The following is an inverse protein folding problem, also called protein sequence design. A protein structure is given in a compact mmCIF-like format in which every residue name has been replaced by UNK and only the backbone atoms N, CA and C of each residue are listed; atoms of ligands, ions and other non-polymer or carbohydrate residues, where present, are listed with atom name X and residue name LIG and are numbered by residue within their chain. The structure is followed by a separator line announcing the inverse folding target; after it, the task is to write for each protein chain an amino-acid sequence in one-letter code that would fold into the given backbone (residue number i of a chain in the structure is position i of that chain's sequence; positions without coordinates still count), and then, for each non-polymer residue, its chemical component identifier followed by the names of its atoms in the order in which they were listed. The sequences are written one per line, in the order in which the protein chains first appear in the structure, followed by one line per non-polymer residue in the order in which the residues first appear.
data_IF_722053936263
#
_entry.id   IF_722053936263
#
_cell.length_a   1.000
_cell.length_b   1.000
_cell.length_c   1.000
_cell.angle_alpha   90.00
_cell.angle_beta   90.00
_cell.angle_gamma   90.00
#
_symmetry.space_group_name_H-M   'P 1'
#
loop_
_entity.id
_entity.type
_entity.pdbx_description
1 polymer ?
#
# COMPACT_ATOMS: atom_id res chain seq x y z
N UNK A 1 16.58 15.19 -14.81
CA UNK A 1 16.74 14.52 -13.64
C UNK A 1 18.41 13.96 -13.59
N UNK A 2 17.90 12.01 -14.15
CA UNK A 2 19.09 11.32 -14.08
C UNK A 2 20.39 12.21 -15.18
N UNK A 3 20.32 12.35 -16.45
CA UNK A 3 21.45 12.88 -17.37
C UNK A 3 22.16 13.70 -16.56
N UNK A 4 21.71 14.83 -15.75
CA UNK A 4 22.69 15.63 -14.93
C UNK A 4 23.20 15.25 -13.21
N UNK A 5 22.12 14.51 -12.84
CA UNK A 5 22.35 14.25 -11.06
C UNK A 5 22.58 12.71 -10.72
N UNK A 6 22.97 12.14 -12.33
CA UNK A 6 23.26 10.42 -11.67
C UNK A 6 21.94 10.02 -11.79
N UNK A 7 21.93 8.23 -12.07
CA UNK A 7 20.55 7.32 -12.44
C UNK A 7 20.22 6.98 -10.97
N UNK A 8 21.19 7.54 -9.99
CA UNK A 8 21.00 6.75 -8.83
C UNK A 8 20.48 7.95 -7.94
N UNK A 9 20.18 8.89 -8.45
CA UNK A 9 18.88 9.72 -7.80
C UNK A 9 17.58 9.57 -7.54
N UNK A 10 17.67 9.81 -6.20
CA UNK A 10 16.32 9.43 -5.66
C UNK A 10 15.13 10.20 -6.11
N UNK A 11 14.45 9.83 -6.48
CA UNK A 11 13.23 10.47 -7.46
C UNK A 11 11.72 10.25 -6.69
N UNK A 12 11.27 11.08 -5.22
CA UNK A 12 10.14 10.68 -4.90
C UNK A 12 8.95 11.62 -5.43
N UNK A 13 7.73 10.79 -6.12
CA UNK A 13 6.66 11.07 -6.69
C UNK A 13 5.51 11.75 -6.11
N UNK A 14 5.15 12.92 -5.83
CA UNK A 14 4.09 13.32 -4.97
C UNK A 14 2.75 13.96 -5.31
N UNK A 15 1.76 13.66 -4.75
CA UNK A 15 0.24 14.58 -5.26
C UNK A 15 -0.38 14.36 -6.19
N UNK A 16 0.26 13.24 -7.04
CA UNK A 16 -0.18 12.80 -8.21
C UNK A 16 -1.49 12.08 -8.53
N UNK A 17 -2.38 12.35 -9.35
CA UNK A 17 -4.02 11.92 -9.46
C UNK A 17 -3.41 10.64 -9.24
N UNK A 18 -4.45 9.83 -8.52
CA UNK A 18 -4.33 8.48 -8.93
C UNK A 18 -4.33 7.63 -10.37
N UNK A 19 -4.80 8.00 -10.98
CA UNK A 19 -4.56 6.93 -12.52
C UNK A 19 -3.04 7.39 -12.42
N UNK A 20 -2.37 8.68 -12.70
CA UNK A 20 -0.98 8.89 -12.97
C UNK A 20 -0.29 8.50 -11.83
N UNK A 21 -0.71 8.80 -10.36
CA UNK A 21 0.53 8.23 -9.51
C UNK A 21 0.77 6.55 -9.62
N UNK A 22 0.15 5.41 -9.99
CA UNK A 22 0.23 3.98 -10.24
C UNK A 22 0.73 4.13 -11.27
N UNK A 23 0.26 5.03 -12.61
CA UNK A 23 0.93 4.74 -13.96
C UNK A 23 2.29 4.79 -13.76
N UNK A 24 2.82 6.07 -13.54
CA UNK A 24 4.41 6.76 -13.42
C UNK A 24 5.40 5.54 -12.34
N UNK A 25 4.91 5.11 -10.94
CA UNK A 25 5.24 4.65 -10.45
C UNK A 25 5.59 3.41 -11.03
N UNK A 26 4.71 2.36 -11.36
CA UNK A 26 5.23 1.00 -12.22
C UNK A 26 5.49 0.86 -13.71
N UNK A 27 5.92 2.13 -14.30
CA UNK A 27 6.59 2.54 -15.41
C UNK A 27 8.01 2.86 -15.20
N UNK A 28 8.43 3.67 -13.94
CA UNK A 28 9.89 4.05 -13.58
C UNK A 28 10.43 3.43 -12.52
N UNK A 29 9.97 2.87 -11.48
CA UNK A 29 10.32 1.50 -10.16
C UNK A 29 11.56 0.88 -10.68
N UNK A 30 11.52 0.36 -11.81
CA UNK A 30 12.51 -0.52 -12.44
C UNK A 30 13.92 0.02 -13.05
N UNK A 31 13.55 1.47 -13.50
CA UNK A 31 14.39 2.13 -14.25
C UNK A 31 15.55 3.58 -13.69
N UNK A 32 14.46 3.92 -12.61
CA UNK A 32 15.48 4.75 -11.62
C UNK A 32 14.65 4.12 -10.32
N UNK A 33 15.56 5.20 -9.44
CA UNK A 33 16.10 5.38 -7.91
C UNK A 33 14.44 5.95 -7.21
N UNK A 34 13.17 5.62 -7.51
CA UNK A 34 12.13 6.44 -7.55
C UNK A 34 10.90 5.68 -6.43
N UNK A 35 10.35 6.19 -6.26
CA UNK A 35 9.06 5.96 -5.24
C UNK A 35 8.04 6.82 -5.35
N UNK A 36 6.92 6.32 -4.80
CA UNK A 36 5.77 7.75 -4.67
C UNK A 36 5.15 7.67 -3.25
N UNK A 37 5.24 8.54 -2.34
CA UNK A 37 4.82 8.62 -1.15
C UNK A 37 3.67 8.44 -0.80
N UNK A 38 2.75 8.69 -1.69
CA UNK A 38 0.92 8.58 -1.06
C UNK A 38 0.99 7.10 -0.93
N UNK A 39 1.76 6.49 -2.02
CA UNK A 39 0.93 4.86 -1.87
C UNK A 39 2.06 4.19 -1.22
N UNK A 40 3.74 4.58 -0.95
CA UNK A 40 4.47 3.50 -0.25
C UNK A 40 4.82 4.27 1.12
N UNK A 41 4.58 5.71 1.29
CA UNK A 41 5.19 6.43 2.17
C UNK A 41 3.80 5.88 3.06
N UNK A 42 2.78 6.44 2.97
CA UNK A 42 1.75 6.26 3.34
C UNK A 42 1.42 5.21 4.02
N UNK A 43 1.30 3.75 3.14
CA UNK A 43 1.72 1.96 3.36
C UNK A 43 2.42 1.78 4.61
N UNK A 44 4.22 2.46 4.65
CA UNK A 44 4.76 1.89 5.68
C UNK A 44 4.35 2.48 7.20
N UNK A 45 4.07 3.64 7.12
CA UNK A 45 3.57 4.14 8.32
C UNK A 45 2.25 3.83 8.82
N UNK A 46 1.58 3.39 7.69
CA UNK A 46 0.06 2.81 8.55
C UNK A 46 0.71 1.42 8.88
N UNK A 47 1.01 0.50 8.30
CA UNK A 47 1.68 -0.68 8.84
C UNK A 47 2.27 -0.70 10.28
N UNK A 48 3.55 0.38 10.44
CA UNK A 48 3.83 0.68 11.53
C UNK A 48 3.03 1.28 12.85
N UNK A 49 1.87 1.70 12.67
CA UNK A 49 1.44 2.21 13.46
C UNK A 49 0.33 0.32 14.21
N UNK A 50 0.02 -0.29 12.98
CA UNK A 50 -0.69 -1.58 13.06
C UNK A 50 0.09 -2.29 14.01
N UNK A 51 1.71 -2.37 13.68
CA UNK A 51 2.44 -3.56 14.06
C UNK A 51 2.68 -2.72 15.89
N UNK A 52 2.49 -1.55 16.31
CA UNK A 52 2.82 -0.95 16.90
C UNK A 52 1.29 -1.53 18.02
N UNK A 53 0.27 -1.16 17.31
CA UNK A 53 -1.05 -1.81 17.95
C UNK A 53 -1.30 -2.95 18.65
N UNK A 54 -0.59 -3.99 17.66
CA UNK A 54 0.13 -5.39 18.30
C UNK A 54 0.34 -5.85 19.69
N UNK A 55 1.05 -5.23 19.96
CA UNK A 55 2.10 -4.76 21.13
C UNK A 55 1.07 -4.74 22.06
N UNK A 56 0.46 -3.79 22.27
CA UNK A 56 -0.96 -3.34 23.02
C UNK A 56 -1.98 -4.36 23.37
N UNK A 57 -2.55 -4.47 22.42
CA UNK A 57 -3.76 -5.64 21.98
C UNK A 57 -3.53 -6.87 22.00
N UNK A 58 -2.23 -7.10 21.91
CA UNK A 58 -2.11 -8.81 22.01
C UNK A 58 -2.59 -9.37 20.44
N UNK A 59 -3.37 -8.72 19.46
CA UNK A 59 -4.05 -9.69 18.48
C UNK A 59 -3.04 -9.07 17.12
N UNK A 60 -2.58 -10.36 16.55
CA UNK A 60 -1.71 -10.40 15.37
C UNK A 60 -2.58 -9.82 14.36
N UNK A 61 -1.84 -9.56 13.02
CA UNK A 61 -2.46 -9.47 11.85
C UNK A 61 -3.29 -10.11 11.34
N UNK A 62 -2.92 -11.33 11.33
CA UNK A 62 -3.55 -12.72 10.94
C UNK A 62 -4.93 -12.38 11.50
N UNK A 63 -5.50 -11.79 12.89
CA UNK A 63 -6.51 -12.29 14.07
C UNK A 63 -7.54 -11.18 13.44
N UNK A 64 -6.84 -10.09 12.55
CA UNK A 64 -7.53 -8.69 12.10
C UNK A 64 -8.19 -8.94 10.50
N UNK A 65 -9.30 -8.07 10.50
CA UNK A 65 -10.14 -7.92 9.33
C UNK A 65 -10.00 -6.65 9.44
N UNK A 66 -9.51 -6.05 8.17
CA UNK A 66 -9.00 -4.51 7.79
C UNK A 66 -10.23 -4.07 6.91
N UNK A 67 -10.56 -3.01 7.39
CA UNK A 67 -11.94 -2.20 6.14
C UNK A 67 -11.56 -0.87 6.28
N UNK A 68 -11.23 -0.62 4.89
CA UNK A 68 -10.58 0.84 4.40
C UNK A 68 -12.02 1.86 3.83
N UNK A 69 -11.71 2.92 4.70
CA UNK A 69 -12.92 3.81 3.75
C UNK A 69 -11.81 4.76 2.72
N UNK A 70 -12.25 4.57 1.52
CA UNK A 70 -11.59 4.65 -0.05
C UNK A 70 -10.99 3.58 -0.18
N UNK A 71 -10.51 3.67 -1.74
CA UNK A 71 -10.49 2.17 -2.67
C UNK A 71 -9.09 3.09 -3.30
N UNK A 72 -8.26 4.58 -3.08
CA UNK A 72 -7.15 5.49 -3.83
C UNK A 72 -5.60 4.90 -3.28
N UNK A 73 -4.81 5.34 -4.04
CA UNK A 73 -3.45 5.20 -3.52
C UNK A 73 -3.25 5.08 -2.56
N UNK A 74 -3.22 5.81 -1.23
CA UNK A 74 -3.38 5.35 0.29
C UNK A 74 -3.68 3.60 0.73
N UNK A 75 -5.05 4.33 0.11
CA UNK A 75 -5.86 2.58 0.51
C UNK A 75 -5.55 1.25 -0.34
N UNK A 76 -5.11 1.36 -1.50
CA UNK A 76 -4.20 0.31 -1.56
C UNK A 76 -2.77 0.18 -1.94
N UNK A 77 -2.08 1.26 -1.18
CA UNK A 77 -0.59 1.12 -0.90
C UNK A 77 -0.87 0.08 0.30
N UNK A 78 -1.15 0.60 1.38
CA UNK A 78 -1.41 0.33 2.75
C UNK A 78 -1.69 -1.30 2.53
N UNK A 79 -3.30 -1.68 1.39
CA UNK A 79 -3.62 -3.08 2.17
C UNK A 79 -2.68 -3.73 0.88
N UNK A 80 -2.08 -3.47 -0.11
CA UNK A 80 -0.85 -4.26 -0.51
C UNK A 80 0.14 -4.47 0.37
N UNK A 81 0.54 -3.70 1.28
CA UNK A 81 1.89 -3.84 2.55
C UNK A 81 1.38 -4.36 3.59
N UNK A 82 -0.14 -4.42 3.94
CA UNK A 82 -0.74 -5.15 4.82
C UNK A 82 -0.46 -6.54 4.01
N UNK A 83 -1.27 -6.91 2.91
CA UNK A 83 -0.98 -8.30 2.67
C UNK A 83 0.24 -8.79 2.49
N UNK A 84 1.54 -8.73 2.12
CA UNK A 84 2.86 -8.75 2.04
C UNK A 84 3.31 -9.02 4.11
N UNK A 85 2.51 -8.21 4.51
CA UNK A 85 3.26 -8.31 5.99
C UNK A 85 2.15 -9.69 6.68
N UNK A 86 1.52 -10.28 6.12
CA UNK A 86 0.68 -11.06 6.33
C UNK A 86 1.37 -12.68 6.01
N UNK A 87 1.97 -12.52 4.64
CA UNK A 87 2.52 -13.11 3.72
C UNK A 87 3.69 -13.84 4.39
N UNK A 88 4.49 -12.54 4.87
CA UNK A 88 6.02 -12.71 5.54
C UNK A 88 5.63 -13.86 7.08
N UNK A 89 4.32 -13.13 7.67
CA UNK A 89 3.79 -14.33 8.98
C UNK A 89 3.36 -15.71 8.56
N UNK A 90 3.35 -15.79 7.43
CA UNK A 90 2.65 -17.70 6.61
C UNK A 90 1.34 -17.75 6.70
N UNK A 91 0.74 -16.48 6.61
CA UNK A 91 -0.39 -16.58 5.69
C UNK A 91 -0.65 -16.87 4.24
N UNK A 92 -1.19 -17.66 3.38
CA UNK A 92 -1.64 -17.78 2.26
C UNK A 92 -2.05 -16.58 1.83
N UNK A 93 -1.42 -15.82 0.85
CA UNK A 93 -1.91 -14.63 -0.05
C UNK A 93 -3.22 -14.54 -0.57
N UNK A 94 -4.20 -15.84 -1.25
CA UNK A 94 -5.25 -15.76 -0.91
C UNK A 94 -6.03 -15.47 0.33
N UNK A 95 -5.62 -16.30 1.05
CA UNK A 95 -6.30 -15.87 2.76
C UNK A 95 -6.77 -13.89 3.13
N UNK A 96 -4.81 -13.86 3.05
CA UNK A 96 -4.33 -12.77 2.94
C UNK A 96 -5.05 -11.33 2.42
N UNK A 97 -5.56 -11.53 1.17
CA UNK A 97 -6.44 -11.04 0.24
C UNK A 97 -8.01 -10.58 0.98
N UNK A 98 -8.23 -11.98 1.80
CA UNK A 98 -9.61 -12.14 1.84
C UNK A 98 -9.93 -11.43 3.20
N UNK A 99 -8.55 -10.63 3.85
CA UNK A 99 -8.77 -10.24 5.03
C UNK A 99 -8.86 -8.44 4.84
N UNK A 100 -8.78 -8.08 3.76
CA UNK A 100 -9.07 -7.04 3.30
C UNK A 100 -10.36 -6.40 2.73
N UNK A 101 -10.90 -5.19 2.75
CA UNK A 101 -12.37 -4.79 2.52
C UNK A 101 -12.10 -3.68 2.28
N UNK A 102 -12.35 -2.83 1.09
CA UNK A 102 -12.47 -1.40 1.03
C UNK A 102 -14.06 -1.03 0.48
N UNK A 103 -14.35 0.40 0.82
CA UNK A 103 -15.59 0.99 1.19
C UNK A 103 -15.13 2.70 0.12
N UNK A 104 -15.93 2.81 -0.80
CA UNK A 104 -15.05 3.94 -1.97
C UNK A 104 -16.53 4.45 -1.97
N UNK A 105 -16.14 5.60 -2.54
CA UNK A 105 -17.93 6.46 -3.05
C UNK A 105 -19.01 5.74 -3.27
N UNK A 106 -18.87 4.83 -4.36
CA UNK A 106 -20.28 4.22 -4.91
C UNK A 106 -19.74 3.04 -3.87
N UNK A 107 -19.90 2.83 -2.77
CA UNK A 107 -19.70 1.55 -1.59
C UNK A 107 -18.53 0.35 -1.71
N UNK A 108 -19.01 -0.62 -0.72
CA UNK A 108 -18.21 -1.51 -0.43
C UNK A 108 -17.42 -2.12 -1.88
N UNK A 109 -16.66 -2.08 -2.63
CA UNK A 109 -16.26 -3.05 -3.48
C UNK A 109 -16.42 -4.82 -3.09
N UNK A 110 -17.24 -5.29 -3.64
CA UNK A 110 -17.86 -6.43 -4.42
C UNK A 110 -17.51 -7.52 -5.85
N UNK A 111 -17.64 -8.56 -5.74
CA UNK A 111 -16.39 -8.71 -7.26
C UNK A 111 -17.47 -8.50 -8.19
N UNK A 112 -19.08 -8.22 -8.21
CA UNK A 112 -20.13 -7.96 -8.95
C UNK A 112 -20.56 -6.49 -8.83
N UNK A 113 -19.48 -5.24 -8.45
CA UNK A 113 -19.02 -3.93 -8.26
C UNK A 113 -18.15 -3.17 -7.49
#
# INVERSE_FOLDING_TARGET
VPRRYGYNTLIQFEDFGNHNAFRLMRKYREKYCTFNDDIQGTAAVALAGMLAAQKVTGTTLSQSRFLFLGAGEAATGIANLIVMALTEQGVPPVDAYGQVWMYDKHGLMVKVR
#
